data_IF_330828045933
#
_entry.id   IF_330828045933
#
_cell.length_a   1.000
_cell.length_b   1.000
_cell.length_c   1.000
_cell.angle_alpha   90.00
_cell.angle_beta   90.00
_cell.angle_gamma   90.00
#
_symmetry.space_group_name_H-M   'P 1'
#
loop_
_entity.id
_entity.type
_entity.pdbx_description
1 polymer ?
#
# COMPACT_ATOMS: atom_id res chain seq x y z
N UNK A 1 -1.12 17.46 -16.12
CA UNK A 1 -0.19 16.63 -15.39
C UNK A 1 -1.23 14.95 -15.31
N UNK A 2 -2.68 15.05 -15.32
CA UNK A 2 -3.50 13.79 -15.53
C UNK A 2 -2.89 13.28 -17.49
N UNK A 3 -2.95 13.79 -17.71
CA UNK A 3 -2.92 13.22 -19.34
C UNK A 3 -1.68 12.28 -19.72
N UNK A 4 -0.09 12.33 -19.13
CA UNK A 4 1.19 11.60 -19.01
C UNK A 4 0.63 10.32 -18.13
N UNK A 5 0.15 10.43 -16.98
CA UNK A 5 -0.09 8.81 -16.55
C UNK A 5 -1.18 8.29 -17.20
N UNK A 6 -2.39 8.63 -17.63
CA UNK A 6 -2.94 7.56 -18.80
C UNK A 6 -2.81 7.69 -19.93
N UNK A 7 -1.93 8.43 -20.34
CA UNK A 7 -1.05 7.39 -21.92
C UNK A 7 -0.51 6.53 -20.77
N UNK A 8 0.68 6.78 -19.83
CA UNK A 8 1.22 5.58 -19.69
C UNK A 8 0.43 4.25 -18.87
N UNK A 9 -0.86 4.27 -18.58
CA UNK A 9 -1.52 2.92 -17.91
C UNK A 9 -1.83 2.29 -19.05
N UNK A 10 -2.20 3.05 -20.23
CA UNK A 10 -3.20 2.26 -21.83
C UNK A 10 -1.51 1.79 -22.27
N UNK A 11 -0.18 2.18 -21.70
CA UNK A 11 0.66 1.08 -22.75
C UNK A 11 0.93 0.19 -22.18
N UNK A 12 1.01 0.34 -20.78
CA UNK A 12 1.36 -0.66 -19.74
C UNK A 12 0.15 -2.41 -19.64
N UNK A 13 -1.04 -1.85 -19.98
CA UNK A 13 -2.20 -2.93 -20.39
C UNK A 13 -2.32 -3.24 -21.66
N UNK A 14 -1.15 -2.47 -22.39
CA UNK A 14 -0.78 -3.54 -23.64
C UNK A 14 0.44 -4.02 -23.96
N UNK A 15 1.46 -4.15 -22.85
CA UNK A 15 2.24 -5.06 -22.70
C UNK A 15 2.00 -6.81 -22.35
N UNK A 16 2.84 -7.30 -23.97
CA UNK A 16 2.51 -8.73 -24.03
C UNK A 16 3.19 -9.13 -22.67
N UNK A 17 1.85 -9.45 -21.90
CA UNK A 17 2.53 -10.85 -20.59
C UNK A 17 1.51 -11.39 -20.60
N UNK A 18 1.88 -12.51 -19.40
CA UNK A 18 0.85 -13.40 -19.36
C UNK A 18 -0.17 -13.34 -18.24
N UNK A 19 0.37 -12.31 -17.28
CA UNK A 19 -0.35 -11.95 -16.07
C UNK A 19 -1.46 -10.96 -16.29
N UNK A 20 -2.03 -11.03 -15.38
CA UNK A 20 -3.70 -9.88 -15.95
C UNK A 20 -2.59 -8.35 -15.02
N UNK A 21 -2.73 -7.48 -15.72
CA UNK A 21 -2.35 -6.11 -15.08
C UNK A 21 -3.50 -5.41 -14.79
N UNK A 22 -3.96 -4.78 -14.18
CA UNK A 22 -4.36 -3.61 -13.33
C UNK A 22 -4.13 -2.42 -13.40
N UNK A 23 -4.20 -1.37 -14.31
CA UNK A 23 -3.47 0.21 -13.94
C UNK A 23 -4.74 1.13 -13.63
N UNK A 24 -4.80 1.86 -12.79
CA UNK A 24 -5.18 2.90 -12.36
C UNK A 24 -5.18 3.83 -13.35
N UNK A 25 -6.46 4.62 -14.14
CA UNK A 25 -6.24 5.99 -14.87
C UNK A 25 -7.23 6.76 -14.50
N UNK A 26 -6.47 7.94 -14.06
CA UNK A 26 -7.59 9.02 -13.79
C UNK A 26 -8.05 8.42 -11.90
N UNK A 27 -9.71 8.87 -12.42
CA UNK A 27 -10.57 8.27 -11.11
C UNK A 27 -10.75 6.64 -12.03
N UNK A 28 -10.19 5.94 -12.90
CA UNK A 28 -10.80 4.92 -13.16
C UNK A 28 -9.63 3.34 -13.41
N UNK A 29 -10.06 2.70 -13.76
CA UNK A 29 -9.12 1.86 -13.90
C UNK A 29 -9.30 1.06 -15.62
N UNK A 30 -7.79 0.30 -15.83
CA UNK A 30 -7.73 -0.14 -16.99
C UNK A 30 -7.39 -1.80 -16.77
N UNK A 31 -7.52 -2.61 -17.87
CA UNK A 31 -6.80 -3.76 -17.70
C UNK A 31 -6.52 -3.93 -18.93
N UNK A 32 -5.41 -5.08 -19.11
CA UNK A 32 -5.24 -6.49 -20.25
C UNK A 32 -6.42 -7.14 -20.20
N UNK A 33 -7.17 -7.44 -19.78
CA UNK A 33 -7.79 -9.03 -19.36
C UNK A 33 -9.22 -8.45 -19.11
N UNK A 34 -10.27 -9.33 -19.49
CA UNK A 34 -12.13 -9.21 -19.34
C UNK A 34 -11.84 -9.07 -18.14
N UNK A 35 -12.02 -8.51 -16.70
CA UNK A 35 -12.23 -8.54 -15.53
C UNK A 35 -13.21 -7.40 -14.72
N UNK A 36 -13.98 -7.71 -13.95
CA UNK A 36 -14.76 -7.09 -13.17
C UNK A 36 -13.62 -5.78 -12.22
N UNK A 37 -13.71 -4.26 -12.29
CA UNK A 37 -12.90 -3.60 -12.11
C UNK A 37 -13.74 -2.53 -10.94
N UNK A 38 -14.91 -3.00 -10.34
CA UNK A 38 -15.95 -2.33 -9.16
C UNK A 38 -15.44 -2.20 -8.27
N UNK A 39 -14.26 -3.07 -8.11
CA UNK A 39 -13.51 -2.93 -6.46
C UNK A 39 -12.64 -2.10 -6.78
N UNK A 40 -11.59 -1.51 -7.69
CA UNK A 40 -10.76 -0.80 -8.02
C UNK A 40 -11.52 0.72 -8.40
N UNK A 41 -12.33 0.71 -9.10
CA UNK A 41 -12.64 1.77 -9.64
C UNK A 41 -14.09 2.27 -9.67
N UNK A 42 -14.71 3.16 -9.22
CA UNK A 42 -13.86 4.48 -9.47
C UNK A 42 -13.66 4.93 -8.08
N UNK A 43 -12.66 5.70 -7.86
CA UNK A 43 -11.62 5.79 -7.05
C UNK A 43 -12.20 7.53 -6.39
N UNK A 44 -12.93 6.94 -5.04
CA UNK A 44 -13.35 8.33 -3.93
C UNK A 44 -12.24 8.93 -3.42
N UNK A 45 -11.02 8.43 -3.65
CA UNK A 45 -9.72 8.96 -2.31
C UNK A 45 -8.69 9.51 -3.10
N UNK A 46 -7.95 10.13 -2.46
CA UNK A 46 -6.99 11.55 -2.97
C UNK A 46 -5.66 10.84 -3.17
N UNK A 47 -4.80 10.82 -3.79
CA UNK A 47 -3.42 9.77 -3.63
C UNK A 47 -3.56 8.50 -4.26
N UNK A 48 -1.84 8.79 -4.50
CA UNK A 48 -1.74 6.79 -5.76
C UNK A 48 -0.93 5.60 -4.18
N UNK A 49 -0.97 6.29 -2.68
CA UNK A 49 -0.25 5.54 -2.09
C UNK A 49 -1.43 5.09 -1.23
N UNK A 50 -2.97 5.26 -1.38
CA UNK A 50 -4.21 4.80 -0.93
C UNK A 50 -4.46 3.46 -2.37
N UNK A 51 -4.34 4.01 -3.38
CA UNK A 51 -4.81 3.15 -4.52
C UNK A 51 -4.06 2.01 -4.99
N UNK A 52 -2.61 2.03 -3.96
CA UNK A 52 -1.93 0.64 -4.57
C UNK A 52 -2.72 -0.66 -3.44
N UNK A 53 -3.66 0.71 -2.14
CA UNK A 53 -4.37 -0.89 -1.38
C UNK A 53 -5.71 -0.95 -2.38
N UNK A 54 -6.49 -0.42 -2.91
CA UNK A 54 -7.68 -1.00 -3.68
C UNK A 54 -7.37 -2.43 -4.55
N UNK A 55 -6.00 -2.03 -4.94
CA UNK A 55 -5.40 -3.17 -5.94
C UNK A 55 -5.32 -4.81 -4.97
N UNK A 56 -4.49 -4.26 -3.65
CA UNK A 56 -4.67 -5.00 -3.16
C UNK A 56 -5.84 -5.98 -2.46
N UNK A 57 -6.71 -5.37 -2.19
CA UNK A 57 -8.33 -6.00 -1.38
C UNK A 57 -8.80 -6.55 -3.13
N UNK A 58 -9.24 -5.92 -3.79
CA UNK A 58 -9.39 -6.64 -5.18
C UNK A 58 -8.95 -7.72 -5.41
N UNK A 59 -7.01 -8.06 -5.53
CA UNK A 59 -6.58 -9.14 -5.88
C UNK A 59 -6.67 -10.15 -4.65
N UNK A 60 -7.10 -9.64 -3.37
CA UNK A 60 -7.50 -10.72 -2.39
C UNK A 60 -8.92 -11.30 -2.46
N UNK A 61 -9.72 -10.53 -2.91
CA UNK A 61 -11.45 -11.04 -3.09
C UNK A 61 -11.06 -11.69 -4.31
N UNK A 62 -10.30 -11.30 -5.58
CA UNK A 62 -10.21 -12.24 -6.42
C UNK A 62 -9.28 -13.87 -6.00
N UNK A 63 -8.90 -13.92 -4.72
CA UNK A 63 -8.38 -15.33 -4.68
C UNK A 63 -7.08 -14.99 -3.99
N UNK A 64 -6.58 -14.38 -4.51
CA UNK A 64 -4.76 -14.03 -4.27
C UNK A 64 -4.46 -14.28 -2.22
N UNK A 65 -3.57 -15.16 -2.49
CA UNK A 65 -3.25 -15.73 -0.75
C UNK A 65 -2.12 -14.87 -0.51
N UNK A 66 -1.16 -14.24 -1.70
CA UNK A 66 0.03 -13.42 -1.30
C UNK A 66 0.07 -12.44 -2.07
N UNK A 67 0.12 -11.32 -1.19
CA UNK A 67 0.18 -10.21 -2.07
C UNK A 67 1.35 -9.22 -1.82
N UNK A 68 1.77 -8.38 -3.03
CA UNK A 68 3.36 -7.81 -2.87
C UNK A 68 2.38 -6.29 -3.14
N UNK A 69 3.61 -5.58 -2.22
CA UNK A 69 3.02 -3.84 -2.79
C UNK A 69 5.11 -3.60 -2.77
N UNK A 70 5.17 -2.60 -3.83
CA UNK A 70 6.54 -2.48 -4.08
C UNK A 70 6.39 -0.89 -3.69
N UNK A 71 6.86 -0.56 -3.49
CA UNK A 71 7.59 1.01 -3.36
C UNK A 71 8.78 1.67 -2.33
N UNK A 72 9.41 2.54 -2.89
CA UNK A 72 10.58 2.86 -2.09
C UNK A 72 9.59 4.51 -0.88
N UNK A 73 8.92 4.83 -0.89
CA UNK A 73 7.64 5.40 -0.01
C UNK A 73 7.72 5.01 1.29
N UNK A 74 7.82 5.53 2.58
CA UNK A 74 7.87 5.05 3.88
C UNK A 74 6.33 5.16 4.08
N UNK A 75 5.64 5.99 3.87
CA UNK A 75 3.99 6.19 3.76
C UNK A 75 3.01 5.08 3.71
N UNK A 76 3.89 4.02 2.25
CA UNK A 76 3.06 3.61 2.24
C UNK A 76 3.23 2.17 2.46
N UNK A 77 4.46 1.69 3.46
CA UNK A 77 4.88 1.07 3.94
C UNK A 77 4.16 0.87 5.54
N UNK A 78 4.02 2.63 6.13
CA UNK A 78 2.99 2.35 7.40
C UNK A 78 1.46 2.54 6.71
N UNK A 79 1.21 2.66 6.07
CA UNK A 79 0.09 2.06 5.58
C UNK A 79 -0.58 0.53 5.10
N UNK A 80 0.29 -0.35 4.51
CA UNK A 80 0.55 -0.99 4.66
C UNK A 80 0.04 -2.21 6.11
N UNK A 81 1.35 -2.02 6.81
CA UNK A 81 1.00 -2.44 8.40
C UNK A 81 -0.66 -2.31 8.92
N UNK A 82 -0.85 -1.16 8.51
CA UNK A 82 -2.62 -0.91 8.85
C UNK A 82 -3.66 -1.68 8.54
N UNK A 83 -2.98 -1.93 6.98
CA UNK A 83 -4.86 -2.37 6.42
C UNK A 83 -4.32 -4.19 6.19
N UNK A 84 -3.50 -4.67 6.98
CA UNK A 84 -3.28 -5.89 7.16
C UNK A 84 -4.62 -6.58 7.67
N UNK A 85 -4.77 -6.33 8.57
CA UNK A 85 -5.91 -7.18 8.97
C UNK A 85 -7.04 -6.93 8.15
N UNK A 86 -7.80 -6.31 7.58
CA UNK A 86 -8.63 -5.92 6.98
C UNK A 86 -8.11 -6.69 6.15
N UNK A 87 -7.42 -7.06 4.82
CA UNK A 87 -7.26 -7.76 4.13
C UNK A 87 -7.07 -9.33 4.47
N UNK A 88 -6.58 -9.49 5.82
CA UNK A 88 -6.45 -10.90 6.37
C UNK A 88 -8.18 -11.60 6.63
N UNK A 89 -9.05 -10.58 6.86
CA UNK A 89 -10.50 -10.58 7.07
C UNK A 89 -11.05 -11.21 5.90
N UNK A 90 -10.29 -10.79 4.50
CA UNK A 90 -10.72 -10.80 3.11
C UNK A 90 -9.98 -12.68 2.94
N UNK A 91 -9.23 -13.55 3.79
CA UNK A 91 -8.35 -14.46 3.40
C UNK A 91 -7.25 -14.47 2.87
N UNK A 92 -6.26 -13.19 3.17
CA UNK A 92 -5.11 -12.99 3.05
C UNK A 92 -4.67 -13.75 3.84
N UNK A 93 -3.39 -14.17 3.10
CA UNK A 93 -2.42 -15.30 4.46
C UNK A 93 -0.93 -14.12 3.86
N UNK A 94 -0.40 -14.03 2.77
CA UNK A 94 0.77 -13.34 3.72
C UNK A 94 0.42 -11.85 2.83
N UNK A 95 1.68 -10.74 3.68
CA UNK A 95 1.65 -9.56 2.82
C UNK A 95 2.75 -8.81 3.12
N UNK A 96 3.28 -8.71 1.50
CA UNK A 96 5.05 -8.29 1.31
C UNK A 96 5.07 -6.74 1.07
N UNK A 97 6.42 -6.05 1.22
CA UNK A 97 6.89 -4.95 0.86
C UNK A 97 7.94 -5.17 0.56
N UNK A 98 8.19 -5.12 -0.97
CA UNK A 98 9.41 -4.64 -1.64
C UNK A 98 9.69 -3.26 -1.62
N UNK A 99 10.37 -3.09 -0.66
CA UNK A 99 10.93 -1.56 -0.29
C UNK A 99 12.29 -1.11 -1.21
N UNK A 100 12.41 0.01 -1.65
CA UNK A 100 13.34 0.50 -2.01
C UNK A 100 13.69 0.32 -3.25
N UNK A 101 15.18 0.60 -3.87
CA UNK A 101 15.50 0.15 -5.77
C UNK A 101 16.70 -0.18 -5.40
N UNK A 102 17.22 -0.59 -6.59
CA UNK A 102 18.17 -1.75 -7.02
C UNK A 102 18.88 -2.04 -5.99
N UNK A 103 20.25 -1.79 -5.46
CA UNK A 103 20.82 -2.48 -4.93
C UNK A 103 20.29 -2.28 -3.39
N UNK A 104 19.62 -1.69 -3.54
CA UNK A 104 19.06 -1.32 -1.88
C UNK A 104 17.56 -1.70 -1.41
N UNK A 105 17.16 -2.53 -2.29
CA UNK A 105 15.60 -3.12 -2.61
C UNK A 105 15.84 -4.02 -1.35
N UNK A 106 14.51 -4.02 -0.58
CA UNK A 106 14.53 -4.99 0.96
C UNK A 106 12.89 -5.38 0.51
N UNK A 107 13.42 -6.78 1.06
CA UNK A 107 11.86 -7.21 1.42
C UNK A 107 11.53 -7.62 3.00
N UNK A 108 10.32 -6.87 3.06
CA UNK A 108 9.73 -6.98 4.53
C UNK A 108 8.31 -8.02 4.60
N UNK A 109 8.55 -8.81 5.47
CA UNK A 109 7.00 -9.32 5.69
C UNK A 109 6.41 -9.14 6.45
N UNK A 110 5.29 -7.87 5.99
CA UNK A 110 4.16 -7.16 7.18
C UNK A 110 3.87 -7.87 8.14
N UNK A 111 3.33 -9.49 7.48
CA UNK A 111 2.58 -10.53 8.50
C UNK A 111 3.32 -10.68 9.55
N UNK A 112 4.47 -10.65 9.81
CA UNK A 112 5.60 -11.48 10.88
C UNK A 112 6.07 -9.76 11.75
N UNK A 113 5.98 -8.74 11.00
CA UNK A 113 6.18 -7.18 11.25
C UNK A 113 5.91 -6.91 12.19
N UNK A 114 3.66 -7.44 12.06
CA UNK A 114 2.61 -7.07 12.64
C UNK A 114 2.74 -7.76 14.14
N UNK A 115 2.92 -9.40 14.29
CA UNK A 115 3.08 -10.36 15.07
C UNK A 115 4.13 -9.84 16.03
N UNK A 116 5.29 -8.94 15.79
CA UNK A 116 6.27 -8.59 16.54
C UNK A 116 5.74 -7.10 17.04
N UNK A 117 4.99 -6.30 16.42
CA UNK A 117 4.40 -5.02 17.01
C UNK A 117 2.95 -5.34 17.76
N UNK A 118 2.45 -6.02 17.25
CA UNK A 118 1.52 -6.75 18.28
C UNK A 118 0.45 -5.46 18.50
N UNK A 119 -0.39 -5.25 19.33
CA UNK A 119 -1.36 -3.91 19.24
C UNK A 119 -0.92 -2.68 18.78
N UNK A 120 0.54 -2.58 18.82
CA UNK A 120 1.40 -1.23 18.72
C UNK A 120 0.96 -1.14 16.76
N UNK A 121 0.62 -2.49 15.83
CA UNK A 121 0.34 -1.96 14.61
C UNK A 121 -0.68 -1.24 14.26
N UNK A 122 -1.97 -1.58 15.02
CA UNK A 122 -2.94 -1.00 14.97
C UNK A 122 -3.27 0.36 15.58
N UNK A 123 -2.21 0.81 15.95
CA UNK A 123 -2.33 2.26 15.99
C UNK A 123 -0.97 2.89 14.99
N UNK A 124 -0.50 2.26 14.79
CA UNK A 124 0.65 2.95 13.51
C UNK A 124 0.54 4.15 13.00
N UNK A 125 -0.90 4.03 11.99
CA UNK A 125 -1.18 5.43 11.17
C UNK A 125 -1.58 6.41 11.80
N UNK A 126 -2.29 6.16 13.31
CA UNK A 126 -1.67 7.58 14.34
C UNK A 126 -0.79 7.83 14.70
N UNK A 127 0.03 7.14 15.20
CA UNK A 127 1.62 6.95 15.20
C UNK A 127 2.06 7.83 14.27
N UNK A 128 2.29 7.45 12.88
CA UNK A 128 2.96 8.46 11.98
C UNK A 128 1.90 9.96 11.78
N UNK A 129 0.90 10.11 11.76
CA UNK A 129 0.45 11.33 11.78
C UNK A 129 0.71 12.22 13.05
N UNK A 130 0.75 11.70 14.09
CA UNK A 130 1.21 12.86 15.30
C UNK A 130 2.87 12.54 15.57
N UNK A 131 3.29 12.11 15.25
CA UNK A 131 5.03 11.85 14.64
C UNK A 131 5.61 12.90 13.66
N UNK A 132 4.69 13.23 12.81
CA UNK A 132 5.19 14.16 11.67
C UNK A 132 5.03 12.95 10.35
N UNK A 133 4.42 13.39 9.28
CA UNK A 133 4.12 12.42 7.96
C UNK A 133 4.27 13.86 7.08
N UNK A 134 4.35 13.66 6.12
CA UNK A 134 4.65 14.67 4.49
C UNK A 134 3.92 16.11 4.77
N UNK A 135 2.45 15.85 5.20
CA UNK A 135 1.57 17.17 5.49
C UNK A 135 1.06 17.99 6.69
N UNK A 136 2.37 17.01 7.88
CA UNK A 136 1.86 17.47 9.11
C UNK A 136 2.88 17.83 10.26
N UNK A 137 2.93 19.17 10.74
CA UNK A 137 4.26 19.60 11.41
C UNK A 137 4.62 18.17 13.12
N UNK A 138 5.87 17.65 12.93
CA UNK A 138 6.13 17.16 14.36
C UNK A 138 6.22 17.99 14.95
N UNK A 139 6.19 16.76 16.59
CA UNK A 139 6.67 17.60 18.62
C UNK A 139 8.02 18.19 17.83
N UNK A 140 8.10 19.36 18.15
CA UNK A 140 9.34 20.15 18.73
C UNK A 140 9.99 19.50 19.56
N UNK A 141 11.21 18.81 19.28
CA UNK A 141 12.55 18.23 19.98
C UNK A 141 12.16 17.06 19.96
N UNK A 142 11.19 16.12 19.74
CA UNK A 142 10.28 14.58 19.12
C UNK A 142 10.53 13.91 17.89
N UNK A 143 11.40 13.09 17.81
CA UNK A 143 11.45 12.20 16.80
C UNK A 143 10.38 11.10 16.58
N UNK A 144 10.39 10.22 15.63
CA UNK A 144 9.90 8.59 15.29
C UNK A 144 10.34 8.14 16.72
N UNK A 145 11.81 7.84 16.91
CA UNK A 145 12.19 7.05 18.00
C UNK A 145 11.49 7.69 19.35
N UNK A 146 11.98 8.75 19.86
CA UNK A 146 11.49 9.16 21.04
C UNK A 146 10.03 9.02 21.50
N UNK A 147 9.19 9.22 20.70
CA UNK A 147 7.90 8.96 20.40
C UNK A 147 7.22 7.83 20.81
N UNK A 148 8.00 6.61 20.52
CA UNK A 148 7.83 4.75 20.27
C UNK A 148 8.02 4.05 21.36
N UNK A 149 9.49 5.08 22.42
CA UNK A 149 9.89 4.52 23.57
C UNK A 149 8.68 5.22 24.50
N UNK A 150 7.63 6.01 24.46
CA UNK A 150 6.49 6.47 25.11
C UNK A 150 5.68 5.37 24.99
N UNK A 151 5.68 4.76 24.31
CA UNK A 151 4.27 3.56 23.97
C UNK A 151 4.79 2.26 24.53
N UNK A 152 5.80 1.99 24.98
CA UNK A 152 5.89 0.66 26.44
C UNK A 152 5.80 1.07 27.69
N UNK A 153 5.08 2.04 28.05
CA UNK A 153 4.89 2.40 29.25
C UNK A 153 3.85 1.57 30.05
#
# INVERSE_FOLDING_TARGET
MTTKLSFLAVKVVRLATTNVVIVTKEEDAVSNSTINLAGVAPSIHDGADTWVFMHAKHATEAGCKVNMVKTSDTDVVVITVSVLQALQELSLQQLWVAFGQGQNLRWVPIHNLCCTLAEKSKGMLFFHAFTGCDVVSAIPGKGKKSAWQTLDV
#
